data_IF_577422422542
#
_entry.id   IF_577422422542
#
_cell.length_a   1.000
_cell.length_b   1.000
_cell.length_c   1.000
_cell.angle_alpha   90.00
_cell.angle_beta   90.00
_cell.angle_gamma   90.00
#
_symmetry.space_group_name_H-M   'P 1'
#
loop_
_entity.id
_entity.type
_entity.pdbx_description
1 polymer ?
#
# COMPACT_ATOMS: atom_id res chain seq x y z
N UNK A 1 -22.07 -10.27 -14.23
CA UNK A 1 -20.67 -11.55 -14.90
C UNK A 1 -20.05 -10.80 -15.71
N UNK A 2 -18.71 -10.41 -14.99
CA UNK A 2 -17.52 -9.75 -15.80
C UNK A 2 -16.98 -10.29 -16.87
N UNK A 3 -16.95 -9.84 -18.16
CA UNK A 3 -16.05 -10.65 -19.02
C UNK A 3 -15.01 -11.26 -19.15
N UNK A 4 -14.18 -10.32 -18.38
CA UNK A 4 -12.26 -10.65 -18.51
C UNK A 4 -11.68 -10.12 -19.88
N UNK A 5 -12.61 -9.16 -20.44
CA UNK A 5 -11.98 -8.65 -21.60
C UNK A 5 -11.52 -7.68 -20.93
N UNK A 6 -9.94 -7.12 -21.60
CA UNK A 6 -9.42 -6.15 -21.70
C UNK A 6 -10.06 -4.75 -22.39
N UNK A 7 -11.48 -4.38 -22.49
CA UNK A 7 -11.82 -3.48 -23.56
C UNK A 7 -12.27 -2.43 -22.06
N UNK A 8 -11.79 -1.27 -22.11
CA UNK A 8 -12.63 -0.61 -20.84
C UNK A 8 -12.46 0.67 -21.45
N UNK A 9 -13.63 1.81 -21.56
CA UNK A 9 -13.54 2.89 -21.81
C UNK A 9 -13.69 4.15 -20.88
N UNK A 10 -13.12 4.92 -20.72
CA UNK A 10 -13.51 6.13 -19.43
C UNK A 10 -14.37 6.87 -20.21
N UNK A 11 -15.21 7.40 -19.87
CA UNK A 11 -15.79 8.61 -20.67
C UNK A 11 -16.49 9.78 -19.67
N UNK A 12 -16.99 10.88 -19.94
CA UNK A 12 -17.34 12.11 -19.40
C UNK A 12 -16.66 12.51 -18.16
N UNK A 13 -15.03 13.02 -18.16
CA UNK A 13 -14.04 13.24 -17.50
C UNK A 13 -14.38 14.81 -17.68
N UNK A 14 -15.47 14.96 -16.61
CA UNK A 14 -15.69 16.93 -16.69
C UNK A 14 -14.51 17.77 -16.22
N UNK A 15 -14.08 18.92 -16.99
CA UNK A 15 -13.01 19.73 -16.48
C UNK A 15 -13.55 19.88 -15.02
N UNK A 16 -14.58 20.54 -14.65
CA UNK A 16 -14.75 21.11 -13.19
C UNK A 16 -15.14 19.76 -11.87
N UNK A 17 -14.47 18.52 -12.84
CA UNK A 17 -14.84 18.15 -10.91
C UNK A 17 -15.80 17.79 -10.83
N UNK A 18 -16.26 16.24 -10.89
CA UNK A 18 -17.84 15.09 -10.38
C UNK A 18 -17.43 13.90 -10.74
N UNK A 19 -17.89 13.28 -11.67
CA UNK A 19 -17.53 11.88 -11.97
C UNK A 19 -16.85 11.58 -13.72
N UNK A 20 -16.17 10.51 -13.63
CA UNK A 20 -16.08 9.65 -14.38
C UNK A 20 -16.85 8.60 -14.67
N UNK A 21 -17.46 8.29 -16.02
CA UNK A 21 -18.11 6.28 -16.25
C UNK A 21 -17.13 6.00 -16.77
N UNK A 22 -16.57 5.13 -15.93
CA UNK A 22 -16.07 3.88 -16.66
C UNK A 22 -16.98 2.65 -17.30
N UNK A 23 -16.41 2.46 -18.47
CA UNK A 23 -17.97 1.81 -19.41
C UNK A 23 -17.08 0.55 -19.89
N UNK A 24 -17.23 -1.00 -19.61
CA UNK A 24 -16.82 -2.06 -20.28
C UNK A 24 -17.30 -1.73 -21.28
N UNK A 25 -16.33 -2.39 -22.53
CA UNK A 25 -16.44 -2.31 -24.15
C UNK A 25 -17.22 -3.49 -24.18
N UNK A 26 -17.08 -4.42 -23.73
CA UNK A 26 -17.66 -5.80 -23.99
C UNK A 26 -18.87 -6.73 -23.17
N UNK A 27 -18.61 -6.23 -21.99
CA UNK A 27 -19.76 -6.29 -21.06
C UNK A 27 -20.44 -4.84 -20.75
N UNK A 28 -21.49 -4.95 -20.23
CA UNK A 28 -22.35 -4.08 -20.07
C UNK A 28 -22.27 -3.34 -18.78
N UNK A 29 -20.88 -3.72 -18.39
CA UNK A 29 -20.55 -3.06 -16.56
C UNK A 29 -20.49 -1.67 -16.92
N UNK A 30 -21.09 -0.69 -16.25
CA UNK A 30 -20.91 1.20 -16.16
C UNK A 30 -20.63 0.89 -14.67
N UNK A 31 -19.81 1.97 -14.24
CA UNK A 31 -19.87 2.55 -12.99
C UNK A 31 -19.25 3.89 -12.98
N UNK A 32 -19.59 4.68 -12.15
CA UNK A 32 -19.44 6.17 -11.63
C UNK A 32 -18.48 5.73 -10.59
N UNK A 33 -17.14 6.90 -11.13
CA UNK A 33 -15.84 7.08 -10.25
C UNK A 33 -15.83 8.58 -10.06
N UNK A 34 -15.77 9.26 -8.62
CA UNK A 34 -15.72 10.37 -8.88
C UNK A 34 -14.00 11.01 -9.19
N UNK A 35 -13.93 11.21 -10.01
CA UNK A 35 -12.73 12.39 -10.57
C UNK A 35 -12.18 13.57 -9.99
N UNK A 36 -11.04 14.54 -9.74
CA UNK A 36 -10.91 15.53 -9.78
C UNK A 36 -10.48 16.51 -10.69
N UNK A 37 -10.46 17.65 -11.01
CA UNK A 37 -9.79 18.76 -12.29
C UNK A 37 -8.50 18.18 -12.78
N UNK A 38 -8.02 18.01 -12.36
CA UNK A 38 -6.43 17.16 -12.91
C UNK A 38 -6.79 15.85 -13.10
N UNK A 39 -7.96 14.78 -12.94
CA UNK A 39 -7.67 13.64 -12.88
C UNK A 39 -7.45 12.83 -14.11
N UNK A 40 -7.07 11.81 -15.34
CA UNK A 40 -6.60 11.33 -15.75
C UNK A 40 -7.53 10.25 -16.40
N UNK A 41 -7.69 9.58 -17.44
CA UNK A 41 -8.56 8.59 -17.60
C UNK A 41 -7.80 7.16 -17.12
N UNK A 42 -6.39 7.36 -16.63
CA UNK A 42 -5.98 6.35 -15.80
C UNK A 42 -6.29 6.53 -14.54
N UNK A 43 -6.07 7.54 -13.91
CA UNK A 43 -6.71 7.76 -12.45
C UNK A 43 -8.13 7.51 -12.20
N UNK A 44 -9.15 7.49 -13.11
CA UNK A 44 -10.58 7.09 -12.94
C UNK A 44 -10.19 5.72 -12.43
N UNK A 45 -9.56 5.11 -13.98
CA UNK A 45 -9.20 3.45 -13.90
C UNK A 45 -8.92 2.85 -13.24
N UNK A 46 -7.80 3.33 -12.68
CA UNK A 46 -7.12 3.17 -11.07
C UNK A 46 -8.25 3.29 -10.06
N UNK A 47 -8.75 4.19 -9.89
CA UNK A 47 -10.05 3.88 -8.83
C UNK A 47 -11.11 3.61 -9.04
N UNK A 48 -11.67 3.19 -10.13
CA UNK A 48 -12.50 1.87 -10.43
C UNK A 48 -12.27 0.64 -10.12
N UNK A 49 -10.61 0.22 -10.44
CA UNK A 49 -10.32 -0.93 -10.00
C UNK A 49 -10.28 -1.05 -8.43
N UNK A 50 -9.65 -0.07 -7.69
CA UNK A 50 -9.50 -0.18 -6.73
C UNK A 50 -11.19 0.04 -5.77
N UNK A 51 -12.18 0.05 -6.72
CA UNK A 51 -12.97 -0.11 -6.14
C UNK A 51 -14.30 -1.32 -6.04
N UNK A 52 -13.84 -1.77 -7.54
CA UNK A 52 -14.15 -3.02 -7.86
C UNK A 52 -13.79 -4.24 -6.91
N UNK A 53 -12.53 -3.86 -6.85
CA UNK A 53 -11.86 -4.80 -5.81
C UNK A 53 -11.71 -4.87 -4.45
N UNK A 54 -12.40 -3.53 -3.89
CA UNK A 54 -12.59 -3.14 -2.63
C UNK A 54 -12.57 -4.99 -1.79
N UNK A 55 -13.94 -5.58 -1.62
CA UNK A 55 -14.12 -6.19 -1.16
C UNK A 55 -13.42 -7.13 -0.93
N UNK A 56 -12.19 -7.94 -1.88
CA UNK A 56 -11.65 -8.80 -2.40
C UNK A 56 -10.32 -8.29 -1.64
N UNK A 57 -9.83 -7.13 -1.50
CA UNK A 57 -8.70 -6.44 -1.02
C UNK A 57 -9.13 -6.73 0.60
N UNK A 58 -10.12 -6.16 1.13
CA UNK A 58 -10.36 -6.15 2.59
C UNK A 58 -10.44 -8.02 2.88
N UNK A 59 -10.93 -8.48 2.51
CA UNK A 59 -10.75 -10.04 2.87
C UNK A 59 -9.31 -10.24 2.66
N UNK A 60 -8.14 -10.16 1.47
CA UNK A 60 -6.82 -10.47 1.45
C UNK A 60 -6.23 -10.18 2.86
N UNK A 61 -6.63 -8.77 3.16
CA UNK A 61 -6.11 -8.16 4.00
C UNK A 61 -5.99 -8.31 4.91
N UNK A 62 -7.42 -8.61 5.29
CA UNK A 62 -7.72 -9.59 6.77
C UNK A 62 -7.42 -10.78 7.25
N UNK A 63 -6.96 -11.75 6.02
CA UNK A 63 -6.50 -12.85 6.08
C UNK A 63 -4.75 -12.56 6.33
N UNK A 64 -4.31 -11.38 5.85
CA UNK A 64 -3.05 -10.97 6.20
C UNK A 64 -2.20 -10.73 7.28
N UNK A 65 -3.56 -10.02 8.06
CA UNK A 65 -3.28 -9.26 9.32
C UNK A 65 -3.79 -10.27 10.39
N UNK A 66 -4.27 -11.66 10.18
CA UNK A 66 -3.86 -12.76 11.26
C UNK A 66 -2.65 -13.13 11.22
N UNK A 67 -2.23 -13.27 9.71
CA UNK A 67 -0.45 -13.58 9.64
C UNK A 67 0.63 -12.50 10.09
N UNK A 68 0.34 -11.51 10.20
CA UNK A 68 1.21 -10.82 10.71
C UNK A 68 0.76 -10.63 12.20
N UNK A 69 -0.15 -10.35 12.36
CA UNK A 69 -0.02 -10.75 14.08
C UNK A 69 0.48 -12.26 14.65
N UNK A 70 0.28 -13.22 14.34
CA UNK A 70 0.87 -14.55 14.29
C UNK A 70 2.85 -14.13 14.27
N UNK A 71 2.94 -13.76 12.97
CA UNK A 71 4.61 -13.62 13.01
C UNK A 71 5.02 -12.06 13.74
N UNK A 72 4.50 -11.67 14.79
CA UNK A 72 4.79 -10.54 15.56
C UNK A 72 5.19 -9.34 13.98
N UNK A 73 5.25 -8.92 13.22
CA UNK A 73 5.53 -7.73 11.99
C UNK A 73 4.61 -6.95 12.78
N UNK A 74 4.57 -5.64 13.62
CA UNK A 74 4.25 -4.42 13.97
C UNK A 74 4.31 -3.74 13.06
N UNK A 75 5.06 -3.31 12.46
CA UNK A 75 5.43 -2.14 11.56
C UNK A 75 4.02 -2.23 9.96
N UNK A 76 3.97 -3.78 9.88
CA UNK A 76 3.39 -4.45 8.67
C UNK A 76 1.92 -4.27 8.95
N UNK A 77 1.64 -4.64 10.50
CA UNK A 77 0.36 -4.71 11.01
C UNK A 77 -0.49 -3.21 11.06
N UNK A 78 0.60 -2.60 11.24
CA UNK A 78 -0.27 -0.51 11.51
C UNK A 78 -0.20 -0.60 10.12
N UNK A 79 0.44 -0.43 9.03
CA UNK A 79 0.07 -0.15 7.18
C UNK A 79 -1.00 -0.67 6.97
N UNK A 80 -1.58 -2.14 7.94
CA UNK A 80 -2.20 -3.09 7.00
C UNK A 80 -3.88 -2.35 7.30
N UNK A 81 -4.02 -1.93 9.07
CA UNK A 81 -4.92 -1.56 9.44
C UNK A 81 -4.86 -0.05 8.76
N UNK A 82 -3.81 0.84 8.59
CA UNK A 82 -4.05 2.21 8.20
C UNK A 82 -5.04 1.78 6.45
N UNK A 83 -4.64 0.97 5.68
CA UNK A 83 -4.99 0.69 4.71
C UNK A 83 -6.44 0.11 4.63
N UNK A 84 -6.91 -0.54 5.75
CA UNK A 84 -8.54 -1.13 5.78
C UNK A 84 -8.96 -0.16 6.43
N UNK A 85 -8.69 0.90 7.09
CA UNK A 85 -9.71 2.24 7.49
C UNK A 85 -10.21 3.33 6.63
N UNK A 86 -8.79 3.65 5.48
CA UNK A 86 -9.07 4.14 4.38
C UNK A 86 -10.31 3.52 3.61
N UNK A 87 -9.71 2.44 2.85
CA UNK A 87 -10.68 1.56 2.24
C UNK A 87 -12.37 1.70 2.64
N UNK A 88 -12.32 1.37 3.80
CA UNK A 88 -13.86 1.18 4.32
C UNK A 88 -14.56 2.80 4.35
N UNK A 89 -13.80 3.91 4.88
CA UNK A 89 -14.06 5.17 4.25
C UNK A 89 -14.30 5.13 3.04
N UNK A 90 -13.42 4.84 1.94
CA UNK A 90 -13.97 5.18 0.22
C UNK A 90 -14.94 4.38 0.19
N UNK A 91 -15.30 3.86 0.52
CA UNK A 91 -16.66 2.57 0.53
C UNK A 91 -17.85 3.29 1.07
N UNK A 92 -17.69 4.22 2.02
CA UNK A 92 -18.87 4.73 3.14
C UNK A 92 -19.29 6.26 2.20
N UNK A 93 -18.02 6.79 1.58
CA UNK A 93 -18.09 8.21 0.73
C UNK A 93 -18.62 7.56 -0.89
N UNK A 94 -18.50 6.36 -1.65
CA UNK A 94 -19.10 6.24 -2.54
C UNK A 94 -20.85 6.03 -2.43
N UNK A 95 -20.69 5.01 -1.22
CA UNK A 95 -22.08 4.73 -1.02
C UNK A 95 -23.38 5.81 -0.63
N UNK A 96 -22.35 6.57 0.23
CA UNK A 96 -23.02 8.69 0.18
C UNK A 96 -23.58 9.20 -1.32
N UNK A 97 -23.23 8.43 -2.50
CA UNK A 97 -22.87 9.49 -3.46
C UNK A 97 -23.93 8.63 -4.32
N UNK A 98 -24.51 7.33 -4.10
CA UNK A 98 -25.25 6.72 -4.56
C UNK A 98 -26.42 7.00 -4.75
N UNK A 99 -27.61 7.40 -5.47
CA UNK A 99 -28.89 7.72 -5.94
C UNK A 99 -29.93 6.73 -5.22
N UNK A 100 -29.71 5.82 -4.28
CA UNK A 100 -30.91 4.71 -2.99
C UNK A 100 -29.92 4.38 -2.07
N UNK A 101 -29.27 5.81 -1.12
CA UNK A 101 -29.01 5.65 -0.17
C UNK A 101 -29.08 4.93 0.99
N UNK A 102 -28.98 3.98 1.10
CA UNK A 102 -29.18 3.15 2.18
C UNK A 102 -27.54 3.58 3.51
N UNK A 103 -28.24 4.46 4.31
CA UNK A 103 -27.41 5.00 5.65
C UNK A 103 -27.19 4.07 6.49
N UNK A 104 -27.94 2.80 6.92
CA UNK A 104 -27.40 1.80 7.54
C UNK A 104 -26.36 1.41 6.85
N UNK A 105 -25.48 0.49 5.95
CA UNK A 105 -24.47 0.34 5.25
C UNK A 105 -23.63 1.24 5.04
N UNK A 106 -23.93 2.50 4.98
CA UNK A 106 -22.67 3.71 5.49
C UNK A 106 -22.43 3.76 6.39
N UNK A 107 -23.38 3.51 7.65
CA UNK A 107 -22.97 3.93 8.77
C UNK A 107 -21.86 2.43 9.03
N UNK A 108 -22.23 1.27 8.70
CA UNK A 108 -21.66 0.16 9.09
C UNK A 108 -20.25 0.14 9.04
N UNK A 109 -20.01 0.95 7.44
CA UNK A 109 -18.61 1.44 6.72
C UNK A 109 -18.17 2.51 7.52
N UNK A 110 -18.57 3.13 8.46
CA UNK A 110 -17.99 4.27 8.95
C UNK A 110 -17.79 3.78 10.38
N UNK A 111 -18.07 2.85 11.07
CA UNK A 111 -17.62 1.75 11.80
C UNK A 111 -16.83 1.06 12.00
N UNK A 112 -16.48 0.20 10.62
CA UNK A 112 -15.29 -0.38 10.85
C UNK A 112 -14.20 0.20 10.27
N UNK A 113 -14.31 1.72 9.40
CA UNK A 113 -13.20 2.33 9.65
C UNK A 113 -12.85 3.40 10.57
N UNK A 114 -13.37 3.45 11.37
CA UNK A 114 -13.05 3.97 13.26
C UNK A 114 -12.06 2.17 13.72
N UNK A 115 -13.04 1.28 13.45
CA UNK A 115 -12.41 0.02 14.05
C UNK A 115 -10.98 -0.19 14.11
N UNK A 116 -10.45 -0.18 12.34
CA UNK A 116 -9.45 -0.51 11.77
C UNK A 116 -8.66 0.65 12.28
N UNK A 117 -9.16 2.20 12.51
CA UNK A 117 -7.98 3.40 12.74
C UNK A 117 -7.83 3.05 14.86
N UNK A 118 -9.07 2.23 15.14
CA UNK A 118 -8.50 2.41 16.77
C UNK A 118 -7.26 0.90 16.40
N UNK A 119 -7.17 0.05 15.70
CA UNK A 119 -6.60 -0.76 15.62
C UNK A 119 -4.90 -0.70 15.22
N UNK A 120 -4.59 0.28 14.54
CA UNK A 120 -4.07 0.87 13.65
C UNK A 120 -3.08 1.88 15.40
N UNK A 121 -3.67 2.39 15.67
CA UNK A 121 -3.12 3.38 17.16
C UNK A 121 -2.51 2.28 18.11
N UNK A 122 -3.59 1.53 18.41
CA UNK A 122 -2.86 0.25 19.03
C UNK A 122 -1.55 -0.13 18.43
N UNK A 123 -1.76 -0.41 17.56
CA UNK A 123 0.12 -1.41 16.55
C UNK A 123 0.58 -0.67 16.87
N UNK A 124 0.57 0.89 16.43
CA UNK A 124 1.67 1.66 16.85
C UNK A 124 2.16 2.22 18.19
N UNK A 125 0.93 2.23 19.13
CA UNK A 125 1.61 2.45 20.80
C UNK A 125 2.72 1.60 21.12
N UNK A 126 2.22 -0.24 20.32
CA UNK A 126 3.22 -1.17 20.77
C UNK A 126 4.10 -1.48 20.05
N UNK A 127 4.65 -0.52 18.99
CA UNK A 127 5.56 -0.90 18.03
C UNK A 127 6.37 0.17 18.60
N UNK A 128 5.84 1.29 19.31
CA UNK A 128 6.76 2.35 19.75
C UNK A 128 7.37 2.00 21.17
N UNK A 129 6.32 1.15 22.47
CA UNK A 129 6.98 0.29 23.04
C UNK A 129 8.23 -1.05 22.72
N UNK A 130 7.73 -1.39 21.83
CA UNK A 130 8.84 -2.11 21.67
C UNK A 130 10.37 -1.53 21.20
N UNK A 131 10.34 -0.56 20.49
CA UNK A 131 11.33 0.75 20.34
C UNK A 131 11.96 1.11 21.23
N UNK A 132 11.05 1.83 22.08
CA UNK A 132 11.93 2.09 23.48
C UNK A 132 11.91 0.76 24.34
N UNK A 133 11.96 0.00 24.31
CA UNK A 133 12.60 -1.44 25.37
C UNK A 133 13.72 -1.75 24.69
N UNK A 134 14.12 -1.75 23.32
CA UNK A 134 15.12 -2.18 22.91
C UNK A 134 15.99 -1.36 22.74
N UNK A 135 15.37 0.09 23.41
CA UNK A 135 16.99 0.98 23.60
C UNK A 135 16.79 1.64 22.26
N UNK A 136 17.02 3.23 22.30
CA UNK A 136 17.79 3.92 21.29
C UNK A 136 19.27 3.98 21.35
N UNK A 137 19.65 3.47 20.57
CA UNK A 137 20.75 3.04 20.27
C UNK A 137 21.63 4.35 19.79
N UNK A 138 21.57 4.93 20.91
CA UNK A 138 22.34 6.53 20.57
C UNK A 138 24.03 5.90 19.99
N UNK A 139 24.27 5.62 18.74
CA UNK A 139 25.50 5.19 18.37
C UNK A 139 26.63 6.12 18.50
N UNK A 140 26.66 6.67 19.28
CA UNK A 140 27.81 7.08 20.59
C UNK A 140 29.07 6.16 20.08
N UNK A 141 28.61 5.18 20.52
CA UNK A 141 29.42 3.86 20.92
C UNK A 141 29.83 3.14 19.52
N UNK A 142 28.10 3.15 18.35
CA UNK A 142 28.58 2.07 17.25
C UNK A 142 29.49 3.10 16.14
N UNK A 143 29.74 4.40 16.40
CA UNK A 143 30.70 4.92 15.45
C UNK A 143 32.07 4.82 15.66
N UNK A 144 31.95 4.71 16.52
CA UNK A 144 33.77 4.42 17.21
C UNK A 144 34.50 3.31 17.25
N UNK A 145 33.81 2.02 17.54
CA UNK A 145 33.41 0.86 17.47
C UNK A 145 34.51 -0.09 15.96
N UNK A 146 35.97 0.72 16.09
CA UNK A 146 36.60 0.06 15.16
C UNK A 146 36.60 -1.83 15.27
N UNK A 147 35.51 -2.51 14.66
CA UNK A 147 35.81 -3.62 13.89
C UNK A 147 37.17 -3.54 13.70
N UNK A 148 38.44 -4.29 14.33
CA UNK A 148 39.59 -4.78 13.61
C UNK A 148 38.95 -5.90 12.59
N UNK A 149 38.79 -5.16 11.69
CA UNK A 149 38.06 -6.01 10.41
C UNK A 149 39.51 -6.28 9.60
N UNK A 150 40.46 -7.92 9.71
CA UNK A 150 41.60 -8.13 8.99
C UNK A 150 41.01 -7.06 7.69
N UNK A 151 41.34 -6.12 7.40
CA UNK A 151 41.24 -6.12 5.47
C UNK A 151 42.35 -6.73 5.41
N UNK A 152 42.46 -7.57 4.19
CA UNK A 152 43.71 -7.83 3.77
C UNK A 152 44.40 -6.64 3.01
N UNK A 153 45.57 -6.13 3.15
CA UNK A 153 46.33 -4.92 2.51
C UNK A 153 45.74 -5.41 0.72
N UNK A 154 45.32 -4.21 0.27
CA UNK A 154 45.31 -3.80 -1.04
C UNK A 154 46.92 -4.30 -1.81
N UNK A 155 46.50 -5.27 -2.75
CA UNK A 155 48.12 -5.08 -3.45
C UNK A 155 48.60 -4.32 -4.47
N UNK A 156 49.38 -3.91 -4.35
CA UNK A 156 50.25 -2.65 -4.91
C UNK A 156 49.88 -3.19 -6.57
N UNK A 157 49.28 -2.03 -7.48
CA UNK A 157 49.22 -2.27 -8.99
C UNK A 157 50.70 -3.34 -9.69
N UNK A 158 51.75 -2.75 -8.65
CA UNK A 158 53.28 -3.75 -9.10
C UNK A 158 53.19 -5.32 -9.10
N UNK A 159 52.25 -5.53 -8.56
CA UNK A 159 52.36 -7.16 -7.88
C UNK A 159 51.29 -7.96 -9.10
N UNK A 160 50.59 -7.01 -9.91
CA UNK A 160 49.10 -7.63 -10.76
C UNK A 160 50.22 -8.13 -11.79
N UNK A 161 51.46 -6.83 -12.48
CA UNK A 161 51.93 -7.41 -13.40
C UNK A 161 52.83 -8.37 -13.61
N UNK A 162 53.39 -9.10 -11.82
CA UNK A 162 54.23 -10.13 -12.13
C UNK A 162 53.06 -11.36 -12.03
N UNK A 163 52.10 -11.65 -12.05
CA UNK A 163 51.18 -12.56 -12.38
C UNK A 163 51.36 -13.75 -13.96
N UNK A 164 51.76 -14.51 -13.77
CA UNK A 164 52.18 -14.99 -15.25
C UNK A 164 51.27 -15.74 -16.06
N UNK A 165 50.01 -15.70 -15.01
CA UNK A 165 48.31 -16.05 -15.74
C UNK A 165 48.28 -14.70 -16.63
N UNK A 166 48.38 -13.71 -16.55
CA UNK A 166 47.94 -12.15 -16.93
C UNK A 166 48.11 -12.29 -18.27
N UNK A 167 49.04 -12.58 -18.54
CA UNK A 167 49.14 -12.49 -20.43
C UNK A 167 48.81 -13.57 -20.97
N UNK A 168 48.24 -14.55 -20.66
CA UNK A 168 47.52 -15.98 -21.52
C UNK A 168 46.40 -15.37 -22.62
N UNK A 169 46.54 -15.01 -23.53
CA UNK A 169 45.36 -15.19 -24.30
C UNK A 169 45.74 -16.07 -25.22
#
# INVERSE_FOLDING_TARGET
MDCGEKSVKVTNIKKSGAFATVKCGHCTLTKEVLVNSISEPVDAFGDFIDIYYADQELQRLEKRILKLKKDNQLGELVLAYSILSDLCKTKAAILLDEDEIDMDEVSDWKIKAEEYKRFEKDAILRLDSEELERGVRTDEESLFAERESKIKKERKIEDIFDDPGFLEF
#
